data_IF_195384638529
#
_entry.id   IF_195384638529
#
_cell.length_a   1.000
_cell.length_b   1.000
_cell.length_c   1.000
_cell.angle_alpha   90.00
_cell.angle_beta   90.00
_cell.angle_gamma   90.00
#
_symmetry.space_group_name_H-M   'P 1'
#
loop_
_entity.id
_entity.type
_entity.pdbx_description
1 polymer ?
#
# COMPACT_ATOMS: atom_id res chain seq x y z
N UNK A 1 21.51 10.73 -15.08
CA UNK A 1 20.09 10.52 -14.49
C UNK A 1 20.29 8.94 -14.16
N UNK A 2 20.27 8.68 -13.03
CA UNK A 2 20.16 7.58 -11.94
C UNK A 2 19.35 7.07 -12.44
N UNK A 3 18.78 5.85 -12.88
CA UNK A 3 17.78 5.21 -12.66
C UNK A 3 17.14 4.37 -11.40
N UNK A 4 16.24 4.85 -10.74
CA UNK A 4 15.82 4.35 -9.32
C UNK A 4 14.64 3.02 -10.06
N UNK A 5 14.83 1.85 -9.79
CA UNK A 5 13.50 1.15 -9.75
C UNK A 5 12.78 0.58 -8.66
N UNK A 6 11.73 1.10 -8.00
CA UNK A 6 10.82 0.89 -6.96
C UNK A 6 9.65 -0.45 -7.47
N UNK A 7 10.16 -1.47 -6.78
CA UNK A 7 9.85 -2.81 -7.12
C UNK A 7 8.78 -3.48 -5.46
N UNK A 8 7.65 -3.35 -5.89
CA UNK A 8 6.17 -3.95 -5.10
C UNK A 8 5.95 -5.43 -5.44
N UNK A 9 5.82 -6.20 -5.02
CA UNK A 9 5.49 -7.37 -5.42
C UNK A 9 3.95 -7.49 -4.26
N UNK A 10 2.74 -7.79 -4.68
CA UNK A 10 1.66 -8.68 -4.41
C UNK A 10 1.50 -9.63 -4.40
N UNK A 11 1.34 -10.99 -3.33
CA UNK A 11 0.52 -12.08 -3.23
C UNK A 11 -0.91 -11.57 -2.61
N UNK A 12 -1.52 -11.88 -3.88
CA UNK A 12 -3.38 -11.95 -2.69
C UNK A 12 -3.79 -13.60 -3.37
N UNK A 13 -4.28 -14.43 -2.35
CA UNK A 13 -5.30 -16.05 -2.90
C UNK A 13 -6.69 -15.63 -2.94
N UNK A 14 -7.02 -16.35 -4.05
CA UNK A 14 -8.56 -16.77 -4.17
C UNK A 14 -9.07 -15.67 -3.42
N UNK A 15 -10.38 -15.26 -3.86
CA UNK A 15 -11.45 -14.50 -2.61
C UNK A 15 -11.40 -13.22 -2.14
N UNK A 16 -12.12 -12.12 -1.55
CA UNK A 16 -12.00 -11.15 -1.14
C UNK A 16 -11.77 -11.09 -0.18
N UNK A 17 -11.84 -11.79 0.73
CA UNK A 17 -11.58 -12.07 2.36
C UNK A 17 -10.23 -12.78 2.74
N UNK A 18 -9.57 -13.22 1.64
CA UNK A 18 -8.00 -13.34 2.08
C UNK A 18 -7.29 -13.04 2.81
N UNK A 19 -6.50 -13.15 3.66
CA UNK A 19 -4.86 -13.00 3.41
C UNK A 19 -3.54 -12.57 2.12
N UNK A 20 -3.08 -11.19 1.94
CA UNK A 20 -2.36 -11.39 1.22
C UNK A 20 -1.44 -10.65 2.11
N UNK A 21 0.23 -10.50 1.33
CA UNK A 21 1.31 -9.89 1.93
C UNK A 21 1.33 -8.88 0.89
N UNK A 22 2.20 -7.89 1.40
CA UNK A 22 3.04 -7.39 -0.19
C UNK A 22 4.28 -7.22 0.76
N UNK A 23 5.53 -6.71 -0.44
CA UNK A 23 6.87 -6.95 -0.29
C UNK A 23 7.26 -5.54 -1.08
N UNK A 24 8.22 -4.44 -0.66
CA UNK A 24 9.19 -4.00 -1.46
C UNK A 24 10.50 -3.80 -0.72
N UNK A 25 11.32 -2.87 -1.10
CA UNK A 25 12.16 -2.74 -0.10
C UNK A 25 12.52 -2.73 1.24
N UNK A 26 11.52 -1.77 1.80
CA UNK A 26 11.35 -1.63 2.87
C UNK A 26 10.15 -1.88 3.56
N UNK A 27 8.93 -1.65 2.53
CA UNK A 27 7.84 -2.77 2.86
C UNK A 27 7.39 -4.16 2.91
N UNK A 28 7.49 -4.33 4.34
CA UNK A 28 6.87 -6.30 4.61
C UNK A 28 5.43 -6.17 5.13
N UNK A 29 4.63 -5.93 4.44
CA UNK A 29 2.77 -6.55 5.56
C UNK A 29 2.62 -7.51 5.12
N UNK A 30 1.21 -8.00 5.73
CA UNK A 30 0.01 -8.77 5.46
C UNK A 30 -1.11 -7.41 5.47
N UNK A 31 -1.53 -7.70 4.12
CA UNK A 31 -2.97 -7.11 3.85
C UNK A 31 -4.26 -8.43 4.11
N UNK A 32 -5.39 -7.33 4.57
CA UNK A 32 -6.61 -8.07 4.72
C UNK A 32 -7.94 -7.43 4.72
N UNK A 33 -9.08 -6.95 4.30
CA UNK A 33 -10.35 -6.89 4.70
C UNK A 33 -10.75 -6.44 5.89
N UNK A 34 -10.98 -5.53 6.20
CA UNK A 34 -11.63 -5.52 7.91
C UNK A 34 -12.93 -6.14 8.63
N UNK A 35 -12.57 -7.09 9.32
CA UNK A 35 -13.85 -7.99 10.12
C UNK A 35 -14.96 -6.96 9.78
N UNK A 36 -15.22 -5.72 10.21
CA UNK A 36 -16.63 -5.29 9.56
C UNK A 36 -17.43 -5.58 8.49
N UNK A 37 -15.93 -6.12 7.31
CA UNK A 37 -16.42 -6.04 5.42
C UNK A 37 -16.35 -7.42 5.11
N UNK A 38 -15.99 -8.31 6.64
CA UNK A 38 -16.04 -9.58 5.93
C UNK A 38 -14.88 -10.21 5.88
N UNK A 39 -13.66 -9.80 6.31
CA UNK A 39 -12.37 -9.90 6.02
C UNK A 39 -11.66 -10.34 7.71
N UNK A 40 -10.41 -10.44 7.41
CA UNK A 40 -10.09 -11.35 8.38
C UNK A 40 -8.97 -10.46 9.64
N UNK A 41 -8.73 -9.04 9.59
CA UNK A 41 -7.74 -7.88 9.81
C UNK A 41 -6.76 -8.42 10.22
N UNK A 42 -5.77 -8.80 9.69
CA UNK A 42 -4.57 -9.15 10.01
C UNK A 42 -3.79 -8.55 8.91
N UNK A 43 -2.57 -7.54 9.61
CA UNK A 43 -1.78 -6.16 9.21
C UNK A 43 -2.90 -5.25 9.07
N UNK A 44 -2.77 -4.50 7.91
CA UNK A 44 -3.71 -3.41 7.77
C UNK A 44 -4.16 -3.74 6.66
N UNK A 45 -5.18 -2.94 5.43
CA UNK A 45 -6.13 -3.14 4.82
C UNK A 45 -5.79 -2.49 3.82
N UNK A 46 -6.17 -2.62 2.39
CA UNK A 46 -6.41 -2.12 0.76
C UNK A 46 -6.42 -0.76 1.03
N UNK A 47 -7.37 -0.63 1.38
CA UNK A 47 -8.16 0.53 2.00
C UNK A 47 -7.46 1.50 2.37
N UNK A 48 -6.76 1.58 3.71
CA UNK A 48 -5.05 2.29 4.14
C UNK A 48 -4.51 2.47 3.16
N UNK A 49 -4.20 1.56 2.64
CA UNK A 49 -2.93 1.15 1.54
C UNK A 49 -3.37 2.56 0.66
N UNK A 50 -4.70 2.61 0.05
CA UNK A 50 -4.87 3.28 -1.11
C UNK A 50 -4.75 4.54 -0.78
N UNK A 51 -5.11 5.13 0.39
CA UNK A 51 -5.37 6.73 0.92
C UNK A 51 -3.69 6.97 1.48
N UNK A 52 -3.02 6.08 2.02
CA UNK A 52 -1.85 6.17 2.28
C UNK A 52 -1.07 6.77 0.77
N UNK A 53 -1.12 5.61 -0.40
CA UNK A 53 -0.78 6.14 -1.45
C UNK A 53 -1.08 6.90 -2.01
N UNK A 54 -2.54 7.63 -2.24
CA UNK A 54 -2.53 8.90 -2.72
C UNK A 54 -2.30 10.34 -2.04
N UNK A 55 -2.38 10.04 -0.77
CA UNK A 55 -1.70 11.07 0.33
C UNK A 55 -0.44 11.23 -0.18
N UNK A 56 0.73 10.25 -0.20
CA UNK A 56 1.99 10.37 -0.07
C UNK A 56 2.33 10.67 -1.80
N UNK A 57 1.68 10.71 -2.73
CA UNK A 57 1.88 11.01 -4.14
C UNK A 57 1.21 12.56 -4.16
N UNK A 58 0.68 13.47 -3.20
CA UNK A 58 -0.25 14.24 -3.42
C UNK A 58 0.98 15.54 -2.45
N UNK A 59 1.63 14.71 -1.27
CA UNK A 59 2.74 15.04 -0.41
C UNK A 59 4.35 15.14 -1.75
N UNK A 60 4.32 14.32 -2.31
CA UNK A 60 5.51 14.55 -3.49
C UNK A 60 5.08 15.82 -4.23
N UNK A 61 3.95 15.88 -4.94
CA UNK A 61 3.47 16.99 -5.64
C UNK A 61 3.50 18.52 -5.15
N UNK A 62 3.10 18.63 -3.46
CA UNK A 62 2.90 20.05 -3.13
C UNK A 62 4.54 20.14 -2.87
N UNK A 63 5.46 19.20 -2.35
CA UNK A 63 6.97 19.41 -2.26
C UNK A 63 7.66 19.64 -3.13
N UNK A 64 7.55 19.27 -5.00
CA UNK A 64 7.91 19.69 -6.29
C UNK A 64 7.22 20.71 -6.36
N UNK A 65 6.29 21.64 -5.97
CA UNK A 65 5.66 22.76 -6.64
C UNK A 65 5.54 24.45 -5.58
N UNK A 66 5.61 23.53 -4.34
CA UNK A 66 6.05 24.89 -3.23
C UNK A 66 7.64 25.15 -3.44
N UNK A 67 7.88 26.20 -3.66
CA UNK A 67 8.71 26.97 -3.81
C UNK A 67 9.04 27.34 -2.13
N UNK A 68 9.79 26.75 -1.21
CA UNK A 68 10.00 27.96 -0.24
C UNK A 68 11.06 29.25 -0.88
#
# INVERSE_FOLDING_TARGET
MVKHDFKVEVEWHEGRNEVGNIKGDTIKEKISILFSLGGQRIGTNPDEMLVSAASTCYIIFLAATRKG
#
